data_IF_669743693704
#
_entry.id   IF_669743693704
#
_cell.length_a   1.000
_cell.length_b   1.000
_cell.length_c   1.000
_cell.angle_alpha   90.00
_cell.angle_beta   90.00
_cell.angle_gamma   90.00
#
_symmetry.space_group_name_H-M   'P 1'
#
loop_
_entity.id
_entity.type
_entity.pdbx_description
1 polymer ?
#
# COMPACT_ATOMS: atom_id res chain seq x y z
N UNK A 1 32.49 -6.44 -20.58
CA UNK A 1 31.01 -5.78 -20.22
C UNK A 1 30.54 -5.10 -21.27
N UNK A 2 29.64 -5.31 -21.40
CA UNK A 2 28.84 -4.29 -22.48
C UNK A 2 28.79 -3.13 -22.52
N UNK A 3 29.12 -2.68 -24.00
CA UNK A 3 29.95 -1.07 -24.20
C UNK A 3 28.60 -0.10 -23.84
N UNK A 4 27.61 -0.29 -23.47
CA UNK A 4 26.26 0.00 -23.34
C UNK A 4 26.24 0.23 -21.64
N UNK A 5 26.22 -0.71 -21.21
CA UNK A 5 26.35 -0.82 -19.46
C UNK A 5 27.41 0.17 -18.93
N UNK A 6 28.62 0.08 -19.69
CA UNK A 6 29.67 1.31 -19.08
C UNK A 6 29.77 2.50 -19.53
N UNK A 7 28.83 2.75 -20.25
CA UNK A 7 28.61 4.56 -20.59
C UNK A 7 27.39 4.92 -19.65
N UNK A 8 26.44 3.35 -19.20
CA UNK A 8 25.09 3.55 -18.41
C UNK A 8 25.80 4.43 -17.10
N UNK A 9 26.83 3.00 -16.34
CA UNK A 9 27.19 3.13 -15.40
C UNK A 9 28.34 5.05 -15.49
N UNK A 10 28.77 5.27 -16.35
CA UNK A 10 29.69 6.62 -16.43
C UNK A 10 28.50 7.49 -16.05
N UNK A 11 27.68 7.71 -16.94
CA UNK A 11 26.32 8.84 -16.36
C UNK A 11 25.20 8.61 -15.11
N UNK A 12 25.41 7.33 -14.74
CA UNK A 12 23.91 7.30 -13.95
C UNK A 12 24.53 6.89 -12.44
N UNK A 13 25.63 5.99 -12.58
CA UNK A 13 26.21 4.91 -12.11
C UNK A 13 26.39 5.53 -10.34
N UNK A 14 26.20 6.92 -10.15
CA UNK A 14 26.00 7.35 -8.57
C UNK A 14 24.74 7.27 -8.24
N UNK A 15 23.80 7.19 -8.79
CA UNK A 15 22.71 7.67 -8.41
C UNK A 15 21.88 5.74 -8.64
N UNK A 16 22.57 5.04 -9.42
CA UNK A 16 21.83 3.68 -9.58
C UNK A 16 22.12 2.66 -8.85
N UNK A 17 20.60 2.47 -8.57
CA UNK A 17 21.00 0.82 -7.69
C UNK A 17 21.61 1.13 -5.60
N UNK A 18 22.47 1.03 -5.42
CA UNK A 18 22.84 0.98 -3.99
C UNK A 18 24.21 1.51 -3.87
N UNK A 19 24.41 2.55 -4.11
CA UNK A 19 25.82 2.89 -3.95
C UNK A 19 26.65 3.04 -2.75
N UNK A 20 25.75 3.47 -1.44
CA UNK A 20 26.46 3.25 -0.39
C UNK A 20 26.09 1.53 0.55
N UNK A 21 25.10 0.76 -0.28
CA UNK A 21 25.01 -0.51 0.07
C UNK A 21 25.76 -1.61 -0.20
N UNK A 22 26.01 -2.76 0.64
CA UNK A 22 26.86 -3.35 1.16
C UNK A 22 27.21 -4.43 -0.30
N UNK A 23 26.37 -4.46 -1.12
CA UNK A 23 26.19 -4.81 -2.46
C UNK A 23 25.90 -3.75 -3.07
N UNK A 24 26.43 -4.10 -4.83
CA UNK A 24 25.81 -3.54 -5.70
C UNK A 24 25.01 -4.45 -6.20
N UNK A 25 23.80 -3.81 -7.05
CA UNK A 25 23.12 -4.34 -8.10
C UNK A 25 23.16 -5.55 -8.78
N UNK A 26 24.63 -5.66 -9.47
CA UNK A 26 25.26 -6.78 -10.17
C UNK A 26 25.46 -8.21 -8.92
N UNK A 27 26.14 -7.55 -8.07
CA UNK A 27 26.43 -8.24 -6.87
C UNK A 27 25.31 -9.36 -5.96
N UNK A 28 24.30 -8.66 -5.82
CA UNK A 28 22.43 -8.97 -5.39
C UNK A 28 21.98 -9.90 -6.40
N UNK A 29 22.04 -9.94 -7.77
CA UNK A 29 21.32 -10.15 -8.58
C UNK A 29 22.35 -11.58 -8.87
N UNK A 30 24.01 -11.66 -8.57
CA UNK A 30 24.51 -13.28 -9.05
C UNK A 30 24.68 -13.52 -8.16
N UNK A 31 24.29 -13.35 -6.48
CA UNK A 31 24.08 -13.76 -5.39
C UNK A 31 22.76 -14.51 -4.90
N UNK A 32 21.95 -13.72 -5.13
CA UNK A 32 20.37 -14.13 -4.65
C UNK A 32 19.60 -14.07 -5.04
N UNK A 33 20.10 -13.95 -6.76
CA UNK A 33 18.79 -14.45 -8.11
C UNK A 33 19.54 -15.27 -8.96
N UNK A 34 20.22 -16.17 -8.62
CA UNK A 34 21.48 -16.69 -9.33
C UNK A 34 20.26 -17.77 -10.35
N UNK A 35 19.09 -18.27 -9.85
CA UNK A 35 18.10 -18.45 -11.06
C UNK A 35 17.04 -17.34 -12.09
N UNK A 36 17.90 -16.09 -12.01
CA UNK A 36 18.07 -15.64 -13.35
C UNK A 36 18.41 -15.36 -14.17
N UNK A 37 19.91 -16.09 -14.16
CA UNK A 37 20.30 -16.57 -15.03
C UNK A 37 20.04 -16.63 -16.27
N UNK A 38 20.61 -16.55 -17.55
CA UNK A 38 19.88 -16.23 -18.80
C UNK A 38 18.56 -15.66 -18.84
N UNK A 39 17.84 -14.89 -17.94
CA UNK A 39 16.54 -14.82 -18.14
C UNK A 39 16.06 -13.01 -17.48
N UNK A 40 15.34 -12.29 -17.93
CA UNK A 40 15.20 -11.29 -17.68
C UNK A 40 13.49 -11.12 -17.39
N UNK A 41 13.73 -10.64 -16.06
CA UNK A 41 12.48 -10.61 -15.44
C UNK A 41 11.75 -9.22 -15.11
N UNK A 42 10.79 -8.70 -15.54
CA UNK A 42 10.28 -7.56 -15.89
C UNK A 42 8.91 -7.07 -15.02
N UNK A 43 8.36 -8.00 -14.24
CA UNK A 43 7.26 -8.03 -13.82
C UNK A 43 6.84 -7.59 -12.21
N UNK A 44 8.50 -7.01 -11.99
CA UNK A 44 8.06 -6.99 -10.41
C UNK A 44 7.06 -6.28 -9.99
N UNK A 45 6.51 -5.21 -10.71
CA UNK A 45 5.25 -4.36 -10.17
C UNK A 45 3.91 -5.54 -10.24
N UNK A 46 4.02 -6.29 -10.49
CA UNK A 46 2.96 -7.60 -10.56
C UNK A 46 2.84 -8.10 -9.56
N UNK A 47 4.29 -9.08 -9.02
CA UNK A 47 4.94 -9.55 -8.13
C UNK A 47 6.34 -9.78 -8.14
N UNK A 48 6.75 -9.25 -6.87
CA UNK A 48 8.43 -9.50 -7.04
C UNK A 48 8.52 -11.00 -6.42
N UNK A 49 10.14 -11.18 -6.89
CA UNK A 49 10.49 -12.80 -6.71
C UNK A 49 11.61 -12.90 -5.37
N UNK A 50 10.95 -13.66 -4.42
CA UNK A 50 12.19 -13.63 -3.39
C UNK A 50 13.44 -13.92 -3.85
N UNK A 51 14.12 -13.70 -2.98
CA UNK A 51 15.69 -13.71 -2.95
C UNK A 51 15.87 -15.13 -2.20
N UNK A 52 17.22 -16.32 -2.89
CA UNK A 52 17.26 -16.94 -2.14
C UNK A 52 17.55 -16.89 -0.52
N UNK A 53 18.43 -15.66 -0.32
CA UNK A 53 18.31 -15.44 0.81
C UNK A 53 17.37 -15.62 1.81
N UNK A 54 16.53 -15.02 1.49
CA UNK A 54 15.34 -14.73 1.95
C UNK A 54 15.07 -16.26 2.54
N UNK A 55 14.98 -17.04 1.72
CA UNK A 55 14.60 -18.51 1.57
C UNK A 55 15.27 -19.51 2.90
N UNK A 56 16.71 -19.44 2.40
CA UNK A 56 17.56 -20.09 3.32
C UNK A 56 17.64 -19.80 4.99
N UNK A 57 17.26 -18.03 5.35
CA UNK A 57 16.85 -17.75 6.67
C UNK A 57 15.58 -18.08 7.21
N UNK A 58 14.79 -17.99 6.37
CA UNK A 58 13.09 -18.43 6.67
C UNK A 58 13.71 -20.58 6.81
N UNK A 59 14.12 -21.26 6.05
CA UNK A 59 14.36 -22.31 6.22
C UNK A 59 14.85 -22.93 7.27
N UNK A 60 16.11 -21.98 7.41
CA UNK A 60 17.03 -22.63 8.89
C UNK A 60 15.82 -22.12 10.46
N UNK A 61 15.34 -21.01 10.08
CA UNK A 61 14.55 -20.49 11.15
C UNK A 61 13.25 -21.39 11.88
N UNK A 62 12.45 -21.86 10.29
CA UNK A 62 11.46 -23.22 10.74
C UNK A 62 12.39 -24.38 11.58
N UNK A 63 13.53 -24.99 10.86
CA UNK A 63 14.00 -25.94 11.03
C UNK A 63 14.65 -25.76 12.97
N UNK A 64 15.21 -24.84 13.01
CA UNK A 64 15.95 -24.35 14.25
C UNK A 64 14.55 -24.18 15.71
N UNK A 65 13.50 -23.86 15.03
CA UNK A 65 13.07 -23.22 16.06
C UNK A 65 11.18 -23.74 16.38
N UNK A 66 10.55 -23.99 17.30
CA UNK A 66 9.10 -23.98 17.40
C UNK A 66 8.38 -23.00 17.38
N UNK A 67 7.91 -22.74 16.42
CA UNK A 67 6.77 -21.91 16.50
C UNK A 67 5.37 -22.45 16.95
N UNK A 68 4.84 -21.96 18.55
CA UNK A 68 3.78 -21.92 18.78
C UNK A 68 2.88 -21.69 18.30
N UNK A 69 1.06 -21.28 18.69
CA UNK A 69 0.00 -21.19 18.16
C UNK A 69 -0.14 -19.55 19.57
N UNK A 70 0.48 -18.73 19.26
CA UNK A 70 0.81 -17.19 20.05
C UNK A 70 -0.71 -16.64 20.70
N UNK A 71 -1.93 -17.78 20.97
CA UNK A 71 -3.12 -17.79 21.84
C UNK A 71 -2.81 -18.94 22.85
N UNK A 72 -1.94 -19.85 22.65
CA UNK A 72 -1.92 -20.61 23.79
C UNK A 72 -1.04 -20.42 24.87
N UNK A 73 -1.29 -20.92 26.14
CA UNK A 73 -0.18 -21.04 27.36
C UNK A 73 0.71 -21.57 27.40
N UNK A 74 2.09 -21.37 27.16
CA UNK A 74 3.33 -22.09 26.62
C UNK A 74 4.11 -20.95 26.92
N UNK A 75 5.55 -21.38 27.07
CA UNK A 75 6.35 -20.62 26.75
C UNK A 75 6.94 -20.24 25.32
N UNK A 76 6.57 -21.31 24.34
CA UNK A 76 6.41 -21.63 22.53
C UNK A 76 6.11 -20.59 22.35
N UNK A 77 4.12 -20.56 22.87
CA UNK A 77 3.53 -19.60 22.56
C UNK A 77 3.93 -18.01 22.82
N UNK A 78 4.53 -17.97 23.66
CA UNK A 78 5.03 -16.50 24.02
C UNK A 78 6.00 -16.20 23.42
N UNK A 79 6.78 -17.11 22.89
CA UNK A 79 8.04 -16.64 21.98
C UNK A 79 8.10 -16.25 21.00
N UNK A 80 6.85 -16.73 20.29
CA UNK A 80 5.79 -16.64 19.16
C UNK A 80 5.19 -15.15 18.85
N UNK A 81 4.46 -15.12 20.22
CA UNK A 81 3.83 -13.76 20.49
C UNK A 81 4.82 -12.33 20.21
N UNK A 82 6.15 -13.02 21.01
CA UNK A 82 7.16 -11.48 21.06
C UNK A 82 7.66 -11.50 19.50
N UNK A 83 7.82 -12.88 18.76
CA UNK A 83 8.22 -12.56 17.58
C UNK A 83 7.05 -11.33 16.73
N UNK A 84 5.77 -11.88 16.74
CA UNK A 84 4.90 -11.14 15.95
C UNK A 84 4.71 -10.07 16.11
N UNK A 85 4.78 -9.21 17.67
CA UNK A 85 5.03 -8.12 18.28
C UNK A 85 6.22 -7.50 17.56
N UNK A 86 7.53 -8.24 17.75
CA UNK A 86 8.95 -7.48 16.26
C UNK A 86 8.38 -7.50 15.34
N UNK A 87 7.70 -7.93 14.71
CA UNK A 87 7.69 -8.16 13.33
C UNK A 87 6.36 -6.95 12.87
N UNK A 88 5.81 -6.37 13.45
CA UNK A 88 4.73 -5.70 13.53
C UNK A 88 5.53 -4.32 13.62
N UNK A 89 6.40 -4.47 14.55
CA UNK A 89 7.35 -2.72 14.87
C UNK A 89 8.39 -2.61 13.85
N UNK A 90 8.88 -3.43 13.00
CA UNK A 90 9.43 -3.85 12.01
C UNK A 90 8.44 -3.06 10.78
N UNK A 91 7.65 -3.00 10.63
CA UNK A 91 6.47 -2.55 9.69
C UNK A 91 6.18 -0.88 10.30
N UNK A 92 5.86 -0.96 11.10
CA UNK A 92 5.93 0.39 11.93
C UNK A 92 6.57 1.53 11.64
N UNK A 93 8.35 0.89 11.83
CA UNK A 93 9.38 1.77 11.48
C UNK A 93 9.58 2.00 10.51
N UNK A 94 9.64 1.20 9.45
CA UNK A 94 9.63 1.25 7.73
C UNK A 94 8.67 2.22 7.60
N UNK A 95 7.77 2.11 7.62
CA UNK A 95 6.67 3.26 7.61
C UNK A 95 6.60 4.39 8.48
N UNK A 96 7.76 4.46 8.95
CA UNK A 96 7.95 5.82 9.69
C UNK A 96 6.51 5.98 10.81
N UNK A 97 6.46 5.46 11.21
CA UNK A 97 4.34 5.15 11.79
C UNK A 97 4.62 5.04 13.37
N UNK A 98 4.16 5.87 14.07
CA UNK A 98 4.15 5.69 15.35
C UNK A 98 3.06 5.09 16.00
N UNK A 99 3.42 3.93 16.69
CA UNK A 99 2.91 2.98 17.93
C UNK A 99 1.74 3.40 18.53
N UNK A 100 2.17 4.77 18.66
CA UNK A 100 1.11 5.97 19.75
C UNK A 100 -0.06 6.13 19.04
N UNK A 101 0.10 5.87 17.45
CA UNK A 101 -1.17 7.09 16.84
C UNK A 101 -1.65 5.66 15.80
N UNK A 102 -0.69 4.85 15.11
CA UNK A 102 -0.98 3.74 14.10
C UNK A 102 -0.59 2.09 15.24
N UNK A 103 -1.65 1.63 14.40
CA UNK A 103 -1.49 0.01 14.66
C UNK A 103 -0.94 -0.57 13.26
N UNK A 104 -0.30 -1.39 13.12
CA UNK A 104 0.25 -2.76 12.56
C UNK A 104 -1.10 -3.94 12.22
N UNK A 105 -1.80 -4.14 11.45
CA UNK A 105 -2.58 -4.90 10.98
C UNK A 105 -2.47 -6.16 9.89
N UNK A 106 -1.96 -7.42 10.27
CA UNK A 106 -1.51 -8.58 8.75
C UNK A 106 -2.65 -8.79 8.82
N UNK A 107 -2.83 -8.65 7.21
CA UNK A 107 -3.92 -9.06 6.00
C UNK A 107 -2.79 -9.95 5.21
N UNK A 108 -4.25 -10.71 4.25
CA UNK A 108 -3.63 -11.93 3.33
C UNK A 108 -2.50 -10.80 2.03
N UNK A 109 -2.71 -9.52 2.32
CA UNK A 109 -2.49 -8.36 1.40
C UNK A 109 -3.31 -7.25 0.69
N UNK A 110 -2.97 -6.08 -0.03
CA UNK A 110 -3.80 -4.96 -0.55
C UNK A 110 -4.78 -5.34 -0.40
N UNK A 111 -5.80 -6.38 -0.83
CA UNK A 111 -7.14 -5.91 -1.82
C UNK A 111 -7.80 -6.87 -0.25
N UNK A 112 -7.42 -7.49 0.44
CA UNK A 112 -7.94 -7.70 1.64
C UNK A 112 -7.85 -6.79 2.78
N UNK A 113 -7.00 -5.99 2.93
CA UNK A 113 -6.78 -4.69 3.54
C UNK A 113 -7.84 -4.15 3.24
N UNK A 114 -8.39 -3.63 1.90
CA UNK A 114 -9.06 -2.68 1.35
C UNK A 114 -10.45 -2.79 1.74
N UNK A 115 -10.96 -4.47 1.90
CA UNK A 115 -11.87 -5.40 1.86
C UNK A 115 -12.32 -4.95 3.16
N UNK A 116 -11.29 -5.10 4.58
CA UNK A 116 -11.19 -4.89 5.73
C UNK A 116 -11.88 -3.34 6.10
N UNK A 117 -11.36 -2.51 5.59
CA UNK A 117 -11.66 -0.82 5.55
C UNK A 117 -12.90 -0.90 4.96
N UNK A 118 -13.34 -1.16 3.59
CA UNK A 118 -14.74 -1.05 3.30
C UNK A 118 -15.50 -1.34 3.98
N UNK A 119 -15.76 -2.96 4.83
CA UNK A 119 -16.64 -3.63 5.49
C UNK A 119 -16.78 -2.97 6.88
N UNK A 120 -15.31 -2.23 7.58
CA UNK A 120 -15.06 -1.77 9.02
C UNK A 120 -15.87 -0.16 8.88
N UNK A 121 -15.52 0.92 7.82
CA UNK A 121 -16.22 1.92 8.04
C UNK A 121 -17.35 2.27 8.13
N UNK A 122 -17.41 3.36 9.46
CA UNK A 122 -18.81 3.60 9.31
C UNK A 122 -19.57 4.56 8.68
N UNK A 123 -20.11 3.91 7.30
CA UNK A 123 -21.02 4.39 6.47
C UNK A 123 -22.36 4.88 6.94
N UNK A 124 -22.81 5.99 6.31
CA UNK A 124 -23.88 6.18 6.35
C UNK A 124 -24.72 7.24 5.61
N UNK A 125 -26.11 7.24 5.16
CA UNK A 125 -26.62 8.04 3.81
C UNK A 125 -25.91 9.41 3.90
N UNK A 126 -25.09 9.99 4.37
CA UNK A 126 -24.34 11.00 4.03
C UNK A 126 -23.38 10.74 3.92
N UNK A 127 -22.04 9.75 4.17
CA UNK A 127 -21.10 9.67 3.67
C UNK A 127 -21.20 9.48 2.04
N UNK A 128 -19.74 9.86 2.37
CA UNK A 128 -19.71 9.81 0.59
C UNK A 128 -17.71 9.22 0.54
N UNK A 129 -17.84 7.94 -0.90
CA UNK A 129 -16.51 7.28 -1.02
C UNK A 129 -16.42 8.30 -2.12
N UNK A 130 -14.90 8.79 -1.75
CA UNK A 130 -14.32 9.65 -3.42
C UNK A 130 -12.96 8.64 -3.43
N UNK A 131 -12.61 8.51 -5.05
CA UNK A 131 -11.50 8.03 -5.58
C UNK A 131 -10.98 8.47 -6.24
N UNK A 132 -9.75 8.49 -7.16
CA UNK A 132 -9.35 8.94 -8.14
C UNK A 132 -8.98 7.45 -8.95
N UNK A 133 -9.17 8.62 -11.00
CA UNK A 133 -9.54 7.28 -11.77
C UNK A 133 -8.31 6.44 -12.01
N UNK A 134 -6.96 6.79 -11.45
CA UNK A 134 -5.46 6.22 -11.36
C UNK A 134 -5.84 4.81 -10.40
N UNK A 135 -6.73 5.06 -9.69
CA UNK A 135 -6.81 3.81 -8.45
C UNK A 135 -6.75 2.66 -8.80
N UNK A 136 -5.82 1.69 -8.40
CA UNK A 136 -5.86 0.25 -8.36
C UNK A 136 -7.85 -0.51 -8.18
N UNK A 137 -8.28 -1.42 -9.03
CA UNK A 137 -9.37 -1.90 -9.24
C UNK A 137 -9.74 -2.09 -7.55
N UNK A 138 -9.04 -2.80 -6.43
CA UNK A 138 -9.52 -2.74 -5.61
C UNK A 138 -10.01 -1.88 -4.64
N UNK A 139 -8.98 -0.84 -4.77
CA UNK A 139 -10.13 0.36 -3.98
C UNK A 139 -11.11 0.76 -4.55
N UNK A 140 -11.48 0.54 -6.14
CA UNK A 140 -12.52 0.71 -6.48
C UNK A 140 -14.08 0.08 -5.99
N UNK A 141 -13.62 -1.26 -5.67
CA UNK A 141 -14.37 -2.02 -4.99
C UNK A 141 -14.78 -1.81 -3.41
N UNK A 142 -13.99 -0.65 -3.01
CA UNK A 142 -14.71 -0.38 -1.57
C UNK A 142 -16.06 0.47 -1.50
N UNK A 143 -16.38 1.20 -3.18
CA UNK A 143 -17.64 1.56 -3.87
C UNK A 143 -18.75 0.70 -2.88
N UNK A 144 -18.74 -0.45 -3.42
CA UNK A 144 -20.00 -1.71 -3.21
C UNK A 144 -20.16 -1.67 -1.51
N UNK A 145 -19.39 -1.43 -0.79
CA UNK A 145 -19.40 -1.17 0.66
C UNK A 145 -20.41 0.19 1.02
N UNK A 146 -19.92 0.86 0.73
CA UNK A 146 -20.43 2.62 0.79
C UNK A 146 -21.87 2.37 0.34
N UNK A 147 -22.08 2.60 -1.23
CA UNK A 147 -23.41 2.36 -2.12
C UNK A 147 -24.46 0.99 -1.37
N UNK A 148 -24.27 0.10 -0.75
CA UNK A 148 -24.28 -0.68 0.34
C UNK A 148 -25.24 -0.71 1.73
N UNK A 149 -24.71 0.60 2.36
CA UNK A 149 -24.72 1.61 3.59
C UNK A 149 -25.61 2.72 2.83
N UNK A 150 -25.69 3.02 1.68
CA UNK A 150 -26.51 4.43 1.17
C UNK A 150 -25.82 5.27 0.88
N UNK A 151 -24.47 5.53 1.33
CA UNK A 151 -23.53 6.33 1.04
C UNK A 151 -23.13 6.83 -0.47
N UNK A 152 -22.96 8.09 -1.00
CA UNK A 152 -22.51 8.00 -2.17
C UNK A 152 -21.20 7.61 -2.47
N UNK A 153 -20.96 7.37 -3.90
CA UNK A 153 -19.55 7.02 -4.58
C UNK A 153 -19.24 8.00 -5.26
N UNK A 154 -17.75 8.48 -5.80
CA UNK A 154 -17.61 8.84 -7.43
C UNK A 154 -16.20 8.94 -7.44
N UNK A 155 -15.82 8.86 -8.76
CA UNK A 155 -14.46 9.35 -9.25
C UNK A 155 -14.16 10.83 -9.33
N UNK A 156 -12.66 10.95 -8.84
CA UNK A 156 -12.36 12.99 -9.22
C UNK A 156 -11.42 12.31 -10.17
N UNK A 157 -11.08 13.18 -11.18
CA UNK A 157 -9.04 13.85 -11.42
C UNK A 157 -8.84 14.93 -11.64
N UNK A 158 -7.47 14.57 -10.71
CA UNK A 158 -7.19 15.83 -10.32
C UNK A 158 -5.95 15.91 -11.45
N UNK A 159 -6.48 17.36 -12.04
CA UNK A 159 -5.65 17.89 -12.94
C UNK A 159 -4.52 19.01 -12.57
N UNK A 160 -3.21 18.86 -12.50
CA UNK A 160 -2.38 19.79 -12.51
C UNK A 160 -1.97 20.90 -13.29
N UNK A 161 -2.31 21.99 -13.32
CA UNK A 161 -2.61 22.80 -14.31
C UNK A 161 -0.19 23.67 -14.35
N UNK A 162 0.09 23.39 -15.01
CA UNK A 162 1.88 23.62 -15.05
C UNK A 162 2.17 24.64 -15.70
N UNK A 163 2.00 26.02 -15.54
CA UNK A 163 1.63 27.31 -16.55
C UNK A 163 3.59 27.59 -16.54
N UNK A 164 3.67 26.80 -17.82
CA UNK A 164 5.50 27.46 -18.52
C UNK A 164 5.22 29.14 -18.01
N UNK A 165 5.60 29.58 -16.98
CA UNK A 165 5.42 31.43 -17.00
C UNK A 165 7.54 31.14 -16.67
N UNK A 166 7.94 32.14 -17.42
CA UNK A 166 9.51 32.07 -17.43
C UNK A 166 9.64 33.35 -16.21
N UNK A 167 9.67 33.15 -15.25
CA UNK A 167 10.31 33.98 -14.13
C UNK A 167 9.38 34.37 -13.15
N UNK A 168 9.73 33.62 -11.72
CA UNK A 168 8.80 33.93 -10.59
C UNK A 168 7.68 33.37 -9.91
N UNK A 169 8.03 32.09 -9.08
CA UNK A 169 7.54 31.52 -8.09
C UNK A 169 5.90 31.35 -8.36
N UNK A 170 5.42 30.30 -9.25
CA UNK A 170 4.16 29.50 -9.71
C UNK A 170 3.61 28.83 -8.23
N UNK A 171 2.61 29.04 -7.52
CA UNK A 171 2.00 27.98 -6.78
C UNK A 171 1.29 27.24 -7.54
N UNK A 172 1.15 25.87 -7.49
CA UNK A 172 0.68 24.84 -8.76
C UNK A 172 -0.98 25.07 -8.86
N UNK A 173 -1.50 25.71 -9.66
CA UNK A 173 -3.14 25.72 -9.51
C UNK A 173 -3.42 24.46 -9.99
N UNK A 174 -4.64 23.21 -9.04
CA UNK A 174 -4.92 22.18 -8.62
C UNK A 174 -6.82 22.72 -9.00
N UNK A 175 -7.16 21.45 -10.02
CA UNK A 175 -8.42 21.62 -10.57
C UNK A 175 -8.91 20.30 -10.48
N UNK A 176 -10.14 20.22 -9.83
CA UNK A 176 -10.85 18.75 -9.65
C UNK A 176 -11.82 18.51 -10.29
N UNK A 177 -11.89 17.40 -11.23
CA UNK A 177 -13.11 17.51 -12.32
C UNK A 177 -13.55 16.20 -11.19
N UNK A 178 -15.17 16.27 -11.26
CA UNK A 178 -15.79 15.07 -10.58
C UNK A 178 -16.58 14.46 -11.66
N UNK A 179 -16.79 13.01 -11.35
CA UNK A 179 -17.41 12.22 -11.96
C UNK A 179 -18.86 11.96 -11.71
N UNK A 180 -19.79 10.94 -12.24
CA UNK A 180 -21.10 10.83 -11.95
C UNK A 180 -21.05 10.02 -10.76
N UNK A 181 -21.92 10.81 -10.28
CA UNK A 181 -22.57 10.51 -8.55
C UNK A 181 -23.03 9.17 -8.65
N UNK A 182 -22.82 7.50 -8.13
CA UNK A 182 -23.26 6.29 -7.81
C UNK A 182 -23.90 6.71 -6.64
N UNK A 183 -25.35 6.24 -6.72
CA UNK A 183 -25.89 5.94 -5.34
C UNK A 183 -26.76 4.63 -5.59
N UNK A 184 -26.90 3.34 -4.59
CA UNK A 184 -28.30 2.94 -4.87
C UNK A 184 -29.75 3.22 -4.60
N UNK A 185 -30.58 3.00 -5.22
CA UNK A 185 -31.66 3.42 -5.48
C UNK A 185 -32.46 3.41 -3.38
N UNK A 186 -32.78 4.30 -3.37
CA UNK A 186 -34.03 5.20 -2.17
C UNK A 186 -34.37 3.98 -1.64
N UNK A 187 -33.37 2.93 -0.71
CA UNK A 187 -34.68 1.59 -0.39
C UNK A 187 -34.77 1.75 1.00
N UNK A 188 -35.67 2.75 1.39
CA UNK A 188 -36.23 2.81 3.19
C UNK A 188 -35.12 3.60 3.95
N UNK A 189 -35.60 4.81 3.60
CA UNK A 189 -35.80 5.64 4.84
C UNK A 189 -36.06 4.92 5.78
N UNK A 190 -35.37 4.52 6.83
CA UNK A 190 -35.40 4.20 8.20
C UNK A 190 -34.85 5.28 9.01
N UNK A 191 -36.16 5.99 9.26
CA UNK A 191 -36.30 7.36 10.37
C UNK A 191 -35.49 6.73 11.22
N UNK A 192 -34.09 6.33 11.51
CA UNK A 192 -32.96 6.42 12.45
C UNK A 192 -32.25 7.48 12.61
N UNK A 193 -32.51 8.31 13.16
CA UNK A 193 -31.75 9.50 13.51
C UNK A 193 -30.13 9.02 13.76
N UNK A 194 -29.57 10.00 12.57
CA UNK A 194 -28.14 9.24 13.13
C UNK A 194 -27.55 9.18 14.12
N UNK A 195 -27.35 8.70 15.01
CA UNK A 195 -26.53 9.11 16.58
C UNK A 195 -25.19 9.12 16.52
N UNK A 196 -24.51 9.50 15.24
CA UNK A 196 -22.97 10.13 15.40
C UNK A 196 -22.79 10.68 14.09
N UNK A 197 -21.66 11.08 13.90
CA UNK A 197 -21.52 12.14 12.73
C UNK A 197 -20.65 11.48 11.39
N UNK A 198 -21.06 12.08 10.49
CA UNK A 198 -21.00 11.22 8.72
C UNK A 198 -19.69 11.34 8.76
N UNK A 199 -18.62 10.31 8.37
CA UNK A 199 -17.21 10.45 7.65
C UNK A 199 -17.32 9.85 6.26
N UNK A 200 -16.67 10.58 5.47
CA UNK A 200 -16.07 10.37 4.47
C UNK A 200 -14.91 9.82 4.53
N UNK A 201 -14.72 9.29 3.07
CA UNK A 201 -13.58 8.31 2.64
C UNK A 201 -13.08 9.07 1.54
N UNK A 202 -11.64 9.38 1.28
CA UNK A 202 -10.65 9.73 0.60
C UNK A 202 -9.79 8.69 0.07
N UNK A 203 -9.62 8.19 -1.59
CA UNK A 203 -8.65 7.23 -1.80
C UNK A 203 -7.57 8.02 -2.69
N UNK A 204 -6.23 8.22 -2.91
CA UNK A 204 -5.64 8.59 -3.77
C UNK A 204 -4.59 7.65 -4.20
N UNK A 205 -4.10 7.71 -5.16
CA UNK A 205 -2.53 6.63 -5.55
C UNK A 205 -1.92 7.30 -4.70
N UNK A 206 -0.36 5.97 -4.26
CA UNK A 206 0.90 6.40 -4.03
C UNK A 206 2.28 6.05 -4.75
N UNK A 207 3.17 6.64 -4.87
CA UNK A 207 4.07 6.40 -5.46
C UNK A 207 4.85 5.17 -5.70
N UNK A 208 3.91 4.31 -4.43
CA UNK A 208 4.46 2.75 -4.41
C UNK A 208 2.93 2.31 -4.49
N UNK A 209 2.79 0.67 -5.13
CA UNK A 209 1.62 -0.11 -5.41
C UNK A 209 0.32 0.28 -3.77
N UNK A 210 0.44 0.99 -3.21
CA UNK A 210 -0.56 0.68 -2.02
C UNK A 210 -0.83 2.41 -1.99
N UNK A 211 -2.51 2.13 -1.78
CA UNK A 211 -3.01 3.48 -1.57
C UNK A 211 -2.63 4.27 0.06
N UNK A 212 -3.05 5.49 -0.34
CA UNK A 212 -3.11 6.25 1.16
C UNK A 212 -4.89 6.36 1.23
N UNK A 213 -5.05 6.61 2.09
CA UNK A 213 -6.82 6.58 2.79
C UNK A 213 -6.80 8.04 3.56
N UNK A 214 -7.27 8.91 3.65
CA UNK A 214 -8.03 10.09 3.83
C UNK A 214 -9.38 9.86 4.41
N UNK A 215 -9.62 9.94 5.74
CA UNK A 215 -10.67 10.31 6.78
C UNK A 215 -11.03 11.02 7.31
N UNK A 216 -12.14 12.15 6.64
CA UNK A 216 -12.77 13.32 6.87
C UNK A 216 -14.13 13.50 7.92
N UNK A 217 -14.14 13.64 9.00
CA UNK A 217 -15.55 13.56 9.62
C UNK A 217 -16.31 14.85 9.11
#
# INVERSE_FOLDING_TARGET
MDASKEEFLREFGEHYGYPNGPKSIDQIRATEFKRLDGSVYLDHAGATLYSELQLEAIFKDLNANVFGNPHSQSDTSSATSDIVREARQQVLDYCKASPKEYSCIFTSGATAALKLVGEAFPWSCQSCFTYTTENHNSVLGIREYALGQGAAAFAIDIEEHVHHGVSGGSVPSMSVLQHEVQRRNKARSLEEEPTGGAYNLFAFPSEWQFLRIAIQP
#
